data_IF_986870068392
#
_entry.id   IF_986870068392
#
_cell.length_a   1.000
_cell.length_b   1.000
_cell.length_c   1.000
_cell.angle_alpha   90.00
_cell.angle_beta   90.00
_cell.angle_gamma   90.00
#
_symmetry.space_group_name_H-M   'P 1'
#
loop_
_entity.id
_entity.type
_entity.pdbx_description
1 polymer ?
#
# COMPACT_ATOMS: atom_id res chain seq x y z
N UNK A 1 19.38 3.33 5.10
CA UNK A 1 20.35 2.96 6.11
C UNK A 1 20.74 4.70 6.51
N UNK A 2 20.78 5.64 5.78
CA UNK A 2 20.52 6.88 7.14
C UNK A 2 19.75 6.74 7.76
N UNK A 3 18.78 6.79 7.27
CA UNK A 3 16.87 6.66 8.06
C UNK A 3 17.10 5.92 9.47
N UNK A 4 17.57 4.59 9.07
CA UNK A 4 17.76 3.48 10.26
C UNK A 4 18.40 3.96 11.23
N UNK A 5 20.00 5.01 11.14
CA UNK A 5 20.55 5.44 12.00
C UNK A 5 20.51 6.49 13.29
N UNK A 6 19.33 7.25 12.20
CA UNK A 6 18.78 8.51 12.62
C UNK A 6 17.73 8.03 13.66
N UNK A 7 16.68 6.71 13.35
CA UNK A 7 16.14 6.91 14.31
C UNK A 7 16.37 5.92 15.49
N UNK A 8 17.54 4.97 15.31
CA UNK A 8 18.22 4.70 16.70
C UNK A 8 18.69 5.40 17.60
N UNK A 9 18.92 6.92 16.90
CA UNK A 9 19.03 7.82 18.03
C UNK A 9 17.63 8.40 18.72
N UNK A 10 16.21 8.06 18.09
CA UNK A 10 15.54 8.64 18.73
C UNK A 10 14.51 8.24 19.71
N UNK A 11 14.43 8.76 20.74
CA UNK A 11 14.02 8.69 22.45
C UNK A 11 13.09 8.46 22.53
N UNK A 12 12.00 8.48 23.51
CA UNK A 12 10.70 8.49 23.84
C UNK A 12 9.98 9.66 23.49
N UNK A 13 10.65 11.40 23.42
CA UNK A 13 9.72 12.20 22.75
C UNK A 13 9.71 12.18 21.36
N UNK A 14 10.88 11.90 20.92
CA UNK A 14 10.58 11.58 19.37
C UNK A 14 9.54 10.43 18.69
N UNK A 15 9.71 9.63 19.39
CA UNK A 15 8.62 8.18 19.07
C UNK A 15 7.44 8.62 19.58
N UNK A 16 6.85 9.28 20.65
CA UNK A 16 5.70 9.90 20.69
C UNK A 16 5.20 10.61 19.95
N UNK A 17 6.48 11.85 19.13
CA UNK A 17 5.88 12.90 18.00
C UNK A 17 5.34 11.95 17.07
N UNK A 18 6.69 10.98 16.28
CA UNK A 18 6.11 10.39 15.25
C UNK A 18 4.76 9.09 15.24
N UNK A 19 4.58 8.85 16.27
CA UNK A 19 3.22 7.88 16.72
C UNK A 19 1.76 8.90 16.64
N UNK A 20 2.06 10.37 17.23
CA UNK A 20 0.91 10.93 17.02
C UNK A 20 0.23 11.69 15.89
N UNK A 21 1.99 11.99 14.81
CA UNK A 21 2.54 12.09 13.65
C UNK A 21 1.01 11.42 12.61
N UNK A 22 1.81 9.97 12.92
CA UNK A 22 1.09 9.04 12.02
C UNK A 22 -0.57 8.78 12.52
N UNK A 23 -0.59 9.13 13.58
CA UNK A 23 -2.38 8.76 13.59
C UNK A 23 -2.96 9.29 13.30
N UNK A 24 -2.01 10.96 13.66
CA UNK A 24 -3.05 12.23 12.61
C UNK A 24 -2.59 11.85 11.39
N UNK A 25 -2.37 11.60 10.27
CA UNK A 25 -1.95 11.46 8.82
C UNK A 25 -2.87 9.89 8.57
N UNK A 26 -2.87 8.80 9.69
CA UNK A 26 -3.84 7.67 9.22
C UNK A 26 -5.57 8.15 9.23
N UNK A 27 -5.64 8.71 10.37
CA UNK A 27 -6.69 9.53 10.56
C UNK A 27 -7.73 10.44 9.84
N UNK A 28 -6.46 11.53 9.16
CA UNK A 28 -6.76 12.36 8.50
C UNK A 28 -7.02 12.49 6.71
N UNK A 29 -6.15 10.92 6.40
CA UNK A 29 -5.78 10.90 4.91
C UNK A 29 -7.17 9.46 4.93
N UNK A 30 -7.32 8.87 5.72
CA UNK A 30 -8.55 7.66 5.12
C UNK A 30 -9.78 8.12 4.69
N UNK A 31 -9.88 7.78 4.01
CA UNK A 31 -11.44 7.76 3.07
C UNK A 31 -12.11 9.19 2.66
N UNK A 32 -13.12 9.19 2.64
CA UNK A 32 -13.75 10.69 2.00
C UNK A 32 -14.20 11.31 3.06
N UNK A 33 -13.67 11.34 4.53
CA UNK A 33 -14.15 12.01 5.62
C UNK A 33 -12.76 12.04 6.92
N UNK A 34 -12.43 12.86 7.25
CA UNK A 34 -11.36 13.02 8.12
C UNK A 34 -11.83 12.80 9.71
N UNK A 35 -12.71 12.78 10.03
CA UNK A 35 -13.35 12.89 11.10
C UNK A 35 -13.84 11.13 11.05
N UNK A 36 -13.87 10.21 10.36
CA UNK A 36 -14.69 8.88 10.35
C UNK A 36 -12.77 8.00 10.27
N UNK A 37 -12.11 8.47 10.01
CA UNK A 37 -10.73 7.89 10.00
C UNK A 37 -10.43 8.27 11.68
N UNK A 38 -10.32 9.96 11.93
CA UNK A 38 -9.88 9.93 13.25
C UNK A 38 -11.03 9.07 14.49
N UNK A 39 -12.18 9.09 14.44
CA UNK A 39 -13.36 8.22 15.08
C UNK A 39 -12.58 6.37 15.13
N UNK A 40 -12.03 6.19 13.60
CA UNK A 40 -11.78 4.97 13.74
C UNK A 40 -10.34 4.48 13.99
N UNK A 41 -9.42 5.66 13.85
CA UNK A 41 -8.43 5.70 15.21
C UNK A 41 -8.59 5.45 16.27
N UNK A 42 -9.32 6.24 17.01
CA UNK A 42 -9.51 6.10 18.19
C UNK A 42 -10.18 5.18 18.64
N UNK A 43 -10.96 4.27 17.95
CA UNK A 43 -11.71 3.22 18.07
C UNK A 43 -10.79 1.77 18.27
N UNK A 44 -9.54 1.88 16.86
CA UNK A 44 -8.50 0.78 17.11
C UNK A 44 -7.67 1.12 18.51
N UNK A 45 -7.27 2.39 18.94
CA UNK A 45 -6.49 2.71 19.69
C UNK A 45 -7.65 2.06 21.38
N UNK A 46 -8.79 2.22 21.58
CA UNK A 46 -9.58 1.65 22.67
C UNK A 46 -9.46 -0.07 22.62
N UNK A 47 -9.68 -0.75 21.52
CA UNK A 47 -9.60 -1.69 21.15
C UNK A 47 -7.96 -2.72 21.59
N UNK A 48 -7.25 -1.98 21.60
CA UNK A 48 -5.39 -2.46 21.65
C UNK A 48 -5.72 -2.12 23.24
N UNK A 49 -5.85 -1.04 23.81
CA UNK A 49 -5.98 -1.34 25.52
C UNK A 49 -7.09 -2.13 26.67
N UNK A 50 -7.56 -2.82 25.44
CA UNK A 50 -7.95 -4.39 26.80
C UNK A 50 -7.12 -5.14 26.36
N UNK A 51 -7.08 -5.67 28.06
CA UNK A 51 -6.03 -6.85 28.39
C UNK A 51 -5.39 -6.20 29.49
N UNK A 52 -3.53 -6.81 29.64
CA UNK A 52 -3.20 -6.29 30.93
C UNK A 52 -2.23 -5.41 29.89
N UNK A 53 -2.24 -4.34 30.61
CA UNK A 53 -0.92 -3.30 30.32
C UNK A 53 0.32 -3.43 30.82
N UNK A 54 1.42 -3.68 29.76
CA UNK A 54 2.86 -3.99 29.31
C UNK A 54 3.65 -3.74 30.35
N UNK A 55 3.35 -2.44 31.42
CA UNK A 55 3.92 -1.80 32.27
C UNK A 55 3.63 -2.15 33.37
N UNK A 56 2.61 -1.45 33.32
CA UNK A 56 2.07 -1.82 34.91
C UNK A 56 1.28 -3.07 34.98
N UNK A 57 1.28 -3.90 34.81
CA UNK A 57 0.54 -5.21 34.76
C UNK A 57 -0.84 -5.60 35.19
N UNK A 58 -1.97 -4.22 35.18
CA UNK A 58 -3.04 -3.87 35.30
C UNK A 58 -4.08 -4.14 34.15
N UNK A 59 -4.68 -4.98 34.62
CA UNK A 59 -5.59 -5.96 33.64
C UNK A 59 -6.82 -4.26 33.25
N UNK A 60 -6.68 -3.76 32.29
CA UNK A 60 -7.80 -3.15 31.31
C UNK A 60 -8.80 -3.90 30.75
N UNK A 61 -10.35 -2.96 31.16
CA UNK A 61 -11.76 -3.31 30.19
C UNK A 61 -11.77 -4.96 29.63
N UNK A 62 -11.09 -6.41 30.65
CA UNK A 62 -11.45 -7.72 30.76
C UNK A 62 -12.54 -7.85 31.68
N UNK A 63 -13.39 -7.44 31.59
CA UNK A 63 -14.52 -7.10 32.17
C UNK A 63 -14.98 -9.11 32.89
N UNK A 64 -13.95 -9.40 33.64
CA UNK A 64 -14.11 -10.35 34.68
C UNK A 64 -13.78 -11.72 33.48
N UNK A 65 -13.50 -11.75 32.08
CA UNK A 65 -13.63 -12.53 31.13
C UNK A 65 -12.00 -13.32 30.96
N UNK A 66 -11.05 -13.91 31.49
CA UNK A 66 -10.37 -14.34 31.68
C UNK A 66 -9.48 -14.78 30.38
N UNK A 67 -10.19 -15.02 29.12
CA UNK A 67 -9.55 -14.52 27.63
C UNK A 67 -8.82 -13.23 27.31
N UNK A 68 -10.04 -12.53 27.83
CA UNK A 68 -10.05 -10.91 27.74
C UNK A 68 -9.01 -10.70 28.47
N UNK A 69 -8.14 -10.91 29.60
CA UNK A 69 -7.00 -10.84 30.68
C UNK A 69 -6.00 -10.53 29.54
N UNK A 70 -5.73 -11.57 28.63
CA UNK A 70 -4.63 -11.57 27.85
C UNK A 70 -4.85 -10.60 26.64
N UNK A 71 -5.80 -9.53 26.62
CA UNK A 71 -6.35 -9.04 25.21
C UNK A 71 -6.82 -9.89 23.74
N UNK A 72 -6.93 -9.08 23.08
CA UNK A 72 -7.26 -9.64 21.51
C UNK A 72 -6.30 -10.63 21.40
N UNK A 73 -6.12 -11.52 20.82
CA UNK A 73 -5.33 -12.38 20.08
C UNK A 73 -5.03 -11.68 18.25
N UNK A 74 -3.73 -11.36 17.86
CA UNK A 74 -3.20 -10.53 17.25
C UNK A 74 -3.53 -11.07 15.79
N UNK A 75 -4.03 -12.72 15.63
CA UNK A 75 -4.50 -13.63 14.50
C UNK A 75 -6.29 -13.48 14.34
N UNK A 76 -6.79 -13.87 15.53
CA UNK A 76 -8.50 -13.13 15.18
C UNK A 76 -8.56 -11.74 14.98
N UNK A 77 -7.49 -10.72 15.48
CA UNK A 77 -8.10 -9.38 14.83
C UNK A 77 -7.92 -8.78 14.38
N UNK A 78 -6.85 -9.25 13.24
CA UNK A 78 -6.38 -9.01 11.81
C UNK A 78 -7.42 -9.72 10.80
N UNK A 79 -7.46 -11.07 10.85
CA UNK A 79 -8.61 -11.58 10.25
C UNK A 79 -9.92 -10.84 10.43
N UNK A 80 -10.07 -10.42 11.36
CA UNK A 80 -11.47 -10.01 11.83
C UNK A 80 -11.46 -8.18 10.94
N UNK A 81 -10.46 -7.43 11.26
CA UNK A 81 -10.70 -6.37 11.06
C UNK A 81 -10.30 -6.34 9.50
N UNK A 82 -9.66 -7.30 8.75
CA UNK A 82 -8.86 -6.90 7.23
C UNK A 82 -9.94 -8.03 6.57
N UNK A 83 -10.37 -9.74 6.56
CA UNK A 83 -10.78 -10.29 5.75
C UNK A 83 -12.00 -9.79 6.12
N UNK A 84 -12.30 -9.84 6.95
CA UNK A 84 -14.11 -9.40 6.79
C UNK A 84 -14.51 -8.27 6.08
N UNK A 85 -13.84 -6.94 6.67
CA UNK A 85 -14.10 -5.56 5.89
C UNK A 85 -13.63 -5.83 3.95
N UNK A 86 -12.80 -6.59 3.33
CA UNK A 86 -11.99 -6.75 2.64
C UNK A 86 -13.66 -7.66 1.94
N UNK A 87 -14.34 -8.55 2.45
CA UNK A 87 -15.49 -9.28 2.14
C UNK A 87 -16.67 -8.63 1.72
N UNK A 88 -16.42 -7.53 2.64
CA UNK A 88 -17.70 -6.69 2.83
C UNK A 88 -17.93 -5.89 1.49
N UNK A 89 -16.51 -5.31 1.10
CA UNK A 89 -16.02 -4.42 0.20
C UNK A 89 -16.31 -4.94 -1.28
N UNK A 90 -15.76 -6.17 -1.49
CA UNK A 90 -16.44 -7.26 -2.36
C UNK A 90 -18.07 -7.24 -2.35
N UNK A 91 -18.54 -7.73 -1.31
CA UNK A 91 -20.16 -8.34 -1.82
C UNK A 91 -20.35 -6.49 -2.16
N UNK A 92 -20.49 -5.32 -1.68
CA UNK A 92 -20.93 -3.86 -1.92
C UNK A 92 -20.44 -3.64 -3.18
N UNK A 93 -19.39 -3.68 -3.62
CA UNK A 93 -18.57 -3.86 -5.58
C UNK A 93 -19.52 -4.78 -6.07
N UNK A 94 -19.99 -5.78 -5.87
CA UNK A 94 -20.71 -6.93 -6.46
C UNK A 94 -21.82 -6.52 -6.82
N UNK A 95 -22.70 -6.24 -5.71
CA UNK A 95 -24.29 -5.78 -4.91
C UNK A 95 -24.54 -4.13 -5.87
N UNK A 96 -23.88 -3.61 -5.51
CA UNK A 96 -24.13 -2.05 -5.59
C UNK A 96 -23.81 -1.54 -7.13
N UNK A 97 -22.96 -1.98 -8.05
CA UNK A 97 -22.01 -1.35 -9.09
C UNK A 97 -21.93 -2.01 -10.19
N UNK A 98 -22.88 -3.06 -10.66
CA UNK A 98 -23.06 -4.36 -11.46
C UNK A 98 -22.17 -4.15 -12.63
N UNK A 99 -20.64 -4.58 -12.11
CA UNK A 99 -20.10 -4.59 -12.74
C UNK A 99 -19.13 -4.87 -14.00
N UNK A 100 -19.99 -3.65 -15.48
CA UNK A 100 -19.66 -3.09 -16.69
C UNK A 100 -18.32 -3.23 -16.98
N UNK A 101 -17.76 -4.10 -16.58
CA UNK A 101 -16.12 -4.29 -17.52
C UNK A 101 -16.31 -4.08 -19.10
N UNK A 102 -16.07 -2.59 -19.08
CA UNK A 102 -16.01 -2.19 -20.70
C UNK A 102 -14.76 -2.85 -21.28
N UNK A 103 -15.05 -3.56 -21.84
CA UNK A 103 -14.14 -4.77 -22.54
C UNK A 103 -13.92 -4.10 -24.33
N UNK A 104 -12.80 -3.02 -24.56
CA UNK A 104 -12.40 -2.61 -25.49
C UNK A 104 -11.82 -4.00 -26.50
N UNK A 105 -11.99 -4.08 -28.06
CA UNK A 105 -11.72 -5.46 -28.21
C UNK A 105 -10.12 -4.74 -28.86
N UNK A 106 -8.95 -5.88 -28.58
CA UNK A 106 -7.95 -5.70 -29.09
C UNK A 106 -7.90 -5.20 -30.50
N UNK A 107 -7.39 -4.30 -30.89
CA UNK A 107 -6.74 -3.44 -32.06
C UNK A 107 -6.44 -4.82 -32.63
N UNK A 108 -6.65 -5.37 -34.23
CA UNK A 108 -6.32 -6.31 -34.84
C UNK A 108 -4.70 -6.09 -35.56
N UNK A 109 -4.48 -4.81 -35.29
CA UNK A 109 -2.47 -4.55 -35.73
C UNK A 109 -1.82 -5.38 -34.35
N UNK A 110 -0.72 -6.32 -34.78
CA UNK A 110 -0.09 -7.03 -33.38
C UNK A 110 0.94 -6.00 -32.76
N UNK A 111 1.56 -5.37 -34.04
CA UNK A 111 2.17 -3.96 -33.27
C UNK A 111 1.96 -2.82 -32.38
N UNK A 112 0.58 -2.82 -32.45
CA UNK A 112 -0.57 -2.07 -31.06
C UNK A 112 -0.45 -2.82 -30.24
N UNK A 113 0.17 -3.87 -29.76
CA UNK A 113 0.20 -4.86 -28.41
C UNK A 113 1.24 -4.85 -27.83
N UNK A 114 2.50 -3.83 -28.40
CA UNK A 114 3.48 -3.75 -27.95
C UNK A 114 3.74 -2.41 -27.80
N UNK A 115 4.35 -2.14 -26.98
CA UNK A 115 5.36 -0.46 -26.35
C UNK A 115 6.63 -0.81 -27.47
N UNK A 116 6.53 0.21 -27.71
CA UNK A 116 7.69 0.81 -29.25
C UNK A 116 9.12 1.42 -28.24
N UNK A 117 10.53 1.10 -28.42
CA UNK A 117 11.55 1.72 -27.85
C UNK A 117 11.34 3.24 -27.77
N UNK A 118 11.17 4.02 -28.48
CA UNK A 118 10.41 5.05 -29.14
C UNK A 118 9.29 5.76 -28.00
N UNK A 119 8.66 4.76 -27.58
CA UNK A 119 7.13 5.37 -27.04
C UNK A 119 7.54 5.37 -25.50
N UNK A 120 8.22 4.36 -25.14
CA UNK A 120 9.05 4.15 -23.70
C UNK A 120 10.02 5.45 -23.57
N UNK A 121 10.67 5.68 -24.59
CA UNK A 121 11.71 7.06 -23.95
C UNK A 121 10.74 8.28 -24.12
N UNK A 122 9.98 8.40 -24.52
CA UNK A 122 9.18 9.45 -24.90
C UNK A 122 8.59 9.65 -23.06
N UNK A 123 8.02 8.59 -22.80
CA UNK A 123 7.34 8.53 -21.17
C UNK A 123 8.02 8.72 -19.99
N UNK A 124 9.92 8.44 -20.51
CA UNK A 124 10.80 7.85 -19.30
C UNK A 124 10.67 9.68 -18.32
N UNK A 125 10.32 10.56 -18.94
CA UNK A 125 10.63 11.84 -17.90
C UNK A 125 9.32 11.92 -16.93
N UNK A 126 8.03 11.63 -17.66
CA UNK A 126 6.26 11.47 -16.65
C UNK A 126 6.79 9.95 -15.61
N UNK A 127 7.50 9.18 -16.16
CA UNK A 127 8.04 7.91 -15.00
C UNK A 127 8.43 8.05 -14.31
N UNK A 128 9.76 9.00 -14.30
CA UNK A 128 10.69 9.49 -12.83
C UNK A 128 10.16 10.28 -12.42
N UNK A 129 9.50 11.51 -12.90
CA UNK A 129 8.66 12.94 -11.83
C UNK A 129 7.47 11.92 -10.90
N UNK A 130 6.87 10.97 -11.41
CA UNK A 130 5.31 10.21 -10.88
C UNK A 130 6.45 9.21 -9.84
N UNK A 131 7.62 8.51 -10.30
CA UNK A 131 8.00 7.59 -9.33
C UNK A 131 8.63 8.37 -8.44
N UNK A 132 9.23 9.43 -8.11
CA UNK A 132 9.59 10.65 -7.25
C UNK A 132 8.55 10.33 -6.34
N UNK A 133 7.28 11.18 -6.97
CA UNK A 133 6.06 11.20 -6.08
C UNK A 133 5.62 10.33 -5.41
N UNK A 134 5.42 8.76 -5.64
CA UNK A 134 5.07 7.92 -5.61
C UNK A 134 5.83 7.40 -3.89
N UNK A 135 7.68 7.83 -4.22
CA UNK A 135 8.62 7.49 -3.35
C UNK A 135 8.26 8.46 -2.11
N UNK A 136 8.02 9.99 -2.22
CA UNK A 136 7.83 10.50 -1.12
C UNK A 136 6.19 10.09 -0.58
N UNK A 137 5.00 9.80 -1.25
CA UNK A 137 4.27 10.07 -0.74
C UNK A 137 4.15 8.31 0.16
N UNK A 138 4.92 7.11 -0.72
CA UNK A 138 4.58 5.90 -0.12
C UNK A 138 5.52 6.03 1.45
N UNK A 139 6.86 6.62 1.27
CA UNK A 139 7.18 7.15 2.86
C UNK A 139 6.36 7.41 3.55
N UNK A 140 4.81 7.98 3.43
CA UNK A 140 4.28 9.11 4.39
C UNK A 140 3.18 7.70 5.28
N UNK A 141 3.18 8.02 6.60
CA UNK A 141 2.53 6.63 6.93
C UNK A 141 0.80 7.24 6.78
N UNK A 142 -0.11 6.03 6.79
CA UNK A 142 -1.44 6.26 6.08
C UNK A 142 -1.79 6.94 5.18
N UNK A 143 -0.87 7.01 4.09
CA UNK A 143 -1.54 8.02 3.06
C UNK A 143 -1.79 6.79 1.59
N UNK A 144 -1.35 5.55 1.90
CA UNK A 144 -1.70 5.06 0.96
C UNK A 144 -1.13 4.71 -0.30
N UNK A 145 -1.74 3.73 -1.44
CA UNK A 145 -0.96 3.28 -3.02
C UNK A 145 -2.20 4.22 -3.96
N UNK A 146 -3.54 4.55 -3.41
CA UNK A 146 -4.84 4.30 -3.75
C UNK A 146 -4.69 6.37 -4.31
N UNK A 147 -4.37 7.28 -3.77
CA UNK A 147 -4.06 8.78 -4.30
C UNK A 147 -3.08 8.48 -5.23
N UNK A 148 -1.96 8.00 -5.02
CA UNK A 148 -0.86 8.15 -5.69
C UNK A 148 -0.50 8.30 -7.28
N UNK A 149 -1.73 7.27 -7.91
CA UNK A 149 -2.00 7.26 -9.18
C UNK A 149 -2.65 8.84 -9.97
N UNK A 150 -2.98 9.06 -8.79
CA UNK A 150 -4.29 10.56 -9.28
C UNK A 150 -3.02 11.66 -9.20
N UNK A 151 -2.22 11.58 -8.53
CA UNK A 151 -0.85 13.01 -8.23
C UNK A 151 0.19 12.46 -9.75
N UNK A 152 0.03 11.34 -9.80
CA UNK A 152 1.41 10.89 -10.72
C UNK A 152 0.58 11.18 -12.29
N UNK A 153 -1.04 10.96 -12.08
CA UNK A 153 -1.52 11.49 -13.80
C UNK A 153 -1.88 12.90 -13.65
N UNK A 154 -1.81 13.64 -12.70
CA UNK A 154 -2.40 14.97 -12.75
C UNK A 154 -0.66 15.79 -12.81
N UNK A 155 0.42 15.49 -12.06
CA UNK A 155 1.52 16.17 -12.29
C UNK A 155 2.06 15.59 -14.01
N UNK A 156 1.76 14.79 -14.38
CA UNK A 156 2.22 14.66 -15.89
C UNK A 156 1.22 15.48 -16.79
N UNK A 157 0.10 15.27 -16.40
CA UNK A 157 -0.69 16.36 -17.85
C UNK A 157 0.09 17.67 -17.49
N UNK A 158 0.76 18.02 -16.02
CA UNK A 158 0.81 19.71 -15.92
C UNK A 158 2.11 20.02 -16.52
N UNK A 159 2.85 18.85 -16.83
CA UNK A 159 3.93 18.86 -16.86
C UNK A 159 4.23 18.40 -18.62
N UNK A 160 3.23 17.79 -19.39
CA UNK A 160 3.39 17.79 -20.52
C UNK A 160 3.04 18.91 -21.32
N UNK A 161 3.94 18.98 -22.87
CA UNK A 161 3.47 19.46 -23.91
C UNK A 161 2.30 19.35 -24.52
N UNK A 162 1.34 18.62 -24.20
CA UNK A 162 0.29 18.35 -24.71
C UNK A 162 -0.54 17.69 -23.90
N UNK A 163 -1.37 18.49 -22.95
CA UNK A 163 -1.99 18.24 -21.86
C UNK A 163 -3.39 17.52 -22.30
N UNK A 164 -3.92 18.15 -23.69
CA UNK A 164 -5.08 18.28 -24.31
C UNK A 164 -5.41 16.64 -24.48
N UNK A 165 -3.93 16.10 -24.80
CA UNK A 165 -4.06 14.27 -25.11
C UNK A 165 -4.30 13.81 -24.25
N UNK A 166 -4.29 13.79 -22.61
CA UNK A 166 -4.40 13.07 -21.15
C UNK A 166 -6.06 13.07 -21.56
N UNK A 167 -6.36 12.09 -20.73
CA UNK A 167 -8.11 10.88 -21.35
C UNK A 167 -8.54 11.00 -22.71
N UNK A 168 -7.58 10.95 -23.31
CA UNK A 168 -7.38 10.65 -25.02
C UNK A 168 -6.81 10.07 -25.37
N UNK A 169 -5.85 9.01 -24.65
CA UNK A 169 -5.02 7.73 -24.92
C UNK A 169 -3.09 8.33 -25.52
N UNK A 170 -3.02 8.98 -24.52
CA UNK A 170 -1.95 9.70 -24.21
C UNK A 170 -0.87 8.56 -23.38
N UNK A 171 0.20 8.09 -23.90
CA UNK A 171 0.84 7.14 -23.29
C UNK A 171 1.42 7.81 -21.86
N UNK A 172 1.87 8.91 -21.71
CA UNK A 172 2.13 9.47 -20.82
C UNK A 172 1.02 9.62 -19.47
N UNK A 173 -0.03 9.56 -20.11
CA UNK A 173 -1.39 8.90 -18.93
C UNK A 173 -1.45 7.85 -18.26
N UNK A 174 -0.87 7.35 -18.62
CA UNK A 174 -0.73 5.68 -18.74
C UNK A 174 0.83 5.36 -17.57
N UNK A 175 1.76 6.17 -18.39
CA UNK A 175 2.79 5.63 -17.89
C UNK A 175 3.08 5.90 -16.17
N UNK A 176 2.41 7.61 -16.43
CA UNK A 176 2.64 8.36 -15.08
C UNK A 176 2.14 7.57 -13.63
N UNK A 177 0.65 7.50 -14.04
CA UNK A 177 -0.03 6.72 -12.62
C UNK A 177 0.56 5.44 -12.23
N UNK A 178 0.87 4.73 -13.11
CA UNK A 178 1.42 3.05 -13.19
C UNK A 178 2.71 2.90 -12.40
N UNK A 179 4.12 4.40 -13.01
CA UNK A 179 5.18 4.45 -12.11
C UNK A 179 4.95 4.58 -10.89
N UNK A 180 3.68 6.04 -10.59
CA UNK A 180 3.64 6.53 -9.30
C UNK A 180 3.33 5.40 -8.51
N UNK A 181 2.47 4.72 -8.60
CA UNK A 181 1.61 3.40 -7.66
C UNK A 181 2.84 2.34 -8.04
N UNK A 182 3.21 2.05 -8.72
CA UNK A 182 4.58 0.68 -8.21
C UNK A 182 5.85 1.40 -7.46
N UNK A 183 6.10 2.81 -7.17
CA UNK A 183 6.71 3.06 -6.38
C UNK A 183 6.82 3.04 -5.28
N UNK A 184 5.44 3.40 -4.42
CA UNK A 184 4.52 3.44 -3.47
C UNK A 184 5.28 1.91 -2.72
N UNK A 185 5.06 0.64 -3.62
CA UNK A 185 5.03 -0.60 -2.84
C UNK A 185 6.12 -0.51 -2.20
N UNK A 186 7.50 -0.16 -2.63
CA UNK A 186 9.11 -0.27 -2.23
C UNK A 186 8.84 0.73 -0.77
N UNK A 187 8.80 1.96 -1.00
CA UNK A 187 8.71 3.14 -0.44
C UNK A 187 8.32 3.33 0.89
N UNK A 188 7.06 2.31 0.99
CA UNK A 188 5.50 1.49 2.30
C UNK A 188 6.52 1.11 3.16
N UNK A 189 7.35 0.11 2.54
CA UNK A 189 8.56 -0.81 3.73
C UNK A 189 9.51 0.02 4.39
N UNK A 190 9.87 1.19 4.18
CA UNK A 190 10.25 1.78 5.04
C UNK A 190 10.00 2.27 6.17
N UNK A 191 8.68 3.26 6.27
CA UNK A 191 8.08 3.35 7.65
C UNK A 191 7.82 2.28 8.04
N UNK A 192 7.34 1.43 8.07
CA UNK A 192 7.03 0.21 8.29
C UNK A 192 8.36 -0.76 9.18
N UNK A 193 9.32 -1.33 8.09
CA UNK A 193 10.58 -1.97 8.77
C UNK A 193 11.39 -0.68 9.84
N UNK A 194 11.14 0.30 9.56
CA UNK A 194 11.72 1.35 10.60
C UNK A 194 11.11 1.81 11.73
N UNK A 195 10.04 2.02 11.46
CA UNK A 195 9.06 2.82 12.43
C UNK A 195 7.86 1.73 13.15
N UNK A 196 7.79 0.89 12.21
CA UNK A 196 6.68 -0.18 12.82
C UNK A 196 5.14 0.12 12.40
N UNK A 197 5.39 1.48 11.68
CA UNK A 197 4.13 2.12 11.31
C UNK A 197 3.73 1.92 9.37
N UNK A 198 2.87 1.35 9.40
CA UNK A 198 2.38 0.61 8.33
C UNK A 198 2.19 1.95 7.60
N UNK A 199 2.21 2.35 6.29
CA UNK A 199 1.80 3.22 5.27
C UNK A 199 0.35 3.01 4.23
N UNK A 200 -0.06 1.72 4.64
CA UNK A 200 -1.00 1.60 4.17
C UNK A 200 -1.26 -0.12 4.35
N UNK A 201 -2.74 -0.21 3.71
CA UNK A 201 -3.67 -1.55 4.43
C UNK A 201 -2.58 -2.52 4.40
N UNK A 202 -1.98 -2.88 2.85
CA UNK A 202 -1.31 -4.06 2.80
C UNK A 202 -0.23 -4.05 3.86
N UNK A 203 0.52 -2.58 3.66
CA UNK A 203 1.93 -2.68 4.73
C UNK A 203 1.03 -3.42 6.17
N UNK A 204 0.28 -2.78 6.58
CA UNK A 204 -0.46 -3.40 8.28
C UNK A 204 -0.81 -5.07 8.18
N UNK A 205 -0.85 -5.29 7.10
CA UNK A 205 -1.13 -7.22 6.82
C UNK A 205 -0.07 -7.67 7.15
N UNK A 206 1.32 -7.14 6.60
CA UNK A 206 2.90 -7.19 6.19
C UNK A 206 2.68 -7.29 8.06
N UNK A 207 2.95 -6.02 8.39
CA UNK A 207 2.90 -6.05 9.73
C UNK A 207 2.63 -6.95 11.01
N UNK A 208 1.24 -7.81 10.84
CA UNK A 208 0.83 -8.83 11.35
C UNK A 208 1.46 -10.24 10.97
N UNK A 209 1.60 -10.10 9.93
CA UNK A 209 2.27 -11.55 9.89
C UNK A 209 3.75 -11.52 10.28
N UNK A 210 4.51 -10.37 10.48
CA UNK A 210 5.97 -10.55 11.55
C UNK A 210 5.68 -10.44 13.07
N UNK A 211 4.61 -9.82 13.02
CA UNK A 211 4.35 -9.82 14.91
C UNK A 211 3.72 -10.95 15.01
N UNK A 212 3.08 -12.15 14.17
CA UNK A 212 2.72 -13.50 14.58
C UNK A 212 4.12 -13.94 14.97
N UNK A 213 4.93 -14.30 13.74
CA UNK A 213 6.19 -14.87 14.11
C UNK A 213 7.40 -14.04 15.43
N UNK A 214 6.75 -13.10 16.05
CA UNK A 214 7.86 -13.26 16.86
C UNK A 214 8.25 -11.57 16.92
N UNK A 215 8.11 -11.41 15.30
CA UNK A 215 9.65 -10.06 14.98
C UNK A 215 8.85 -8.94 15.12
N UNK A 216 9.09 -7.81 16.22
CA UNK A 216 9.22 -6.49 16.54
C UNK A 216 9.80 -5.57 14.95
N UNK A 217 8.84 -5.44 14.70
CA UNK A 217 9.41 -4.03 13.50
C UNK A 217 9.75 -2.58 14.23
N UNK A 218 10.52 -2.44 13.57
CA UNK A 218 11.40 -0.49 14.05
C UNK A 218 12.95 -1.11 13.50
N UNK A 219 13.50 0.06 14.34
CA UNK A 219 15.18 0.59 13.70
C UNK A 219 16.07 -1.25 13.85
N UNK A 220 16.04 -1.74 15.42
CA UNK A 220 16.37 -2.73 15.55
C UNK A 220 16.15 -4.10 15.04
N UNK A 221 15.23 -3.92 14.39
CA UNK A 221 15.24 -5.27 13.47
C UNK A 221 16.65 -4.99 12.25
N UNK A 222 16.89 -4.30 11.70
CA UNK A 222 18.14 -3.90 10.89
C UNK A 222 19.32 -4.84 11.75
N UNK A 223 19.79 -4.38 12.87
CA UNK A 223 20.64 -5.20 13.99
C UNK A 223 20.38 -6.94 14.10
N UNK A 224 19.23 -6.85 15.11
CA UNK A 224 18.91 -8.27 15.39
C UNK A 224 18.44 -9.00 14.00
N UNK A 225 17.67 -8.98 13.04
CA UNK A 225 17.35 -9.89 12.13
C UNK A 225 17.91 -9.09 10.39
N UNK A 226 19.52 -8.69 10.66
CA UNK A 226 19.72 -7.95 9.51
C UNK A 226 19.93 -8.78 8.09
N UNK A 227 19.72 -10.49 7.87
CA UNK A 227 19.59 -11.47 7.33
C UNK A 227 18.30 -11.50 6.61
N UNK A 228 17.26 -11.49 7.28
CA UNK A 228 15.43 -11.23 6.78
C UNK A 228 15.46 -10.07 6.52
N UNK A 229 16.15 -8.53 7.17
CA UNK A 229 15.74 -7.84 6.39
C UNK A 229 15.68 -7.50 4.97
N UNK A 230 17.61 -7.86 4.38
CA UNK A 230 18.18 -8.18 3.54
C UNK A 230 17.65 -8.99 2.58
N UNK A 231 17.00 -10.23 2.64
CA UNK A 231 16.03 -11.05 1.98
C UNK A 231 15.09 -10.77 1.43
N UNK A 232 14.33 -9.70 2.20
CA UNK A 232 13.23 -9.24 1.73
C UNK A 232 13.38 -8.14 0.59
N UNK A 233 14.25 -7.11 0.66
CA UNK A 233 14.76 -6.61 -0.48
C UNK A 233 15.17 -6.79 -1.02
N UNK A 234 15.83 -8.51 -1.55
CA UNK A 234 16.26 -9.26 -2.26
C UNK A 234 15.41 -9.57 -3.06
N UNK A 235 14.25 -10.43 -2.61
CA UNK A 235 13.17 -11.34 -2.72
C UNK A 235 11.78 -9.52 -3.37
N UNK A 236 12.56 -8.96 -2.88
CA UNK A 236 11.02 -8.00 -3.91
C UNK A 236 11.90 -7.10 -4.96
N UNK A 237 12.91 -7.12 -5.09
CA UNK A 237 14.08 -6.19 -6.25
C UNK A 237 13.60 -7.80 -7.26
N UNK A 238 13.88 -8.91 -7.21
CA UNK A 238 13.81 -10.14 -7.88
C UNK A 238 12.41 -10.11 -8.15
N UNK A 239 11.41 -9.84 -7.33
CA UNK A 239 10.14 -9.94 -8.02
C UNK A 239 9.34 -8.79 -8.55
N UNK A 240 10.10 -7.66 -8.31
CA UNK A 240 9.90 -6.89 -9.60
C UNK A 240 10.69 -7.17 -10.94
N UNK A 241 11.71 -7.96 -11.21
CA UNK A 241 12.15 -7.83 -11.80
C UNK A 241 11.64 -9.40 -12.62
N UNK A 242 10.95 -10.36 -12.01
CA UNK A 242 10.04 -11.54 -12.72
C UNK A 242 8.73 -10.43 -13.25
N UNK A 243 8.17 -9.53 -12.02
CA UNK A 243 6.75 -8.92 -12.77
C UNK A 243 6.99 -8.63 -14.01
N UNK A 244 8.12 -8.06 -14.26
CA UNK A 244 8.58 -6.73 -15.38
C UNK A 244 8.44 -7.68 -16.53
N UNK A 245 9.00 -9.16 -16.23
CA UNK A 245 8.67 -10.04 -17.39
C UNK A 245 7.34 -10.46 -17.56
N UNK A 246 7.10 -10.87 -16.71
CA UNK A 246 5.38 -10.95 -17.05
C UNK A 246 4.91 -10.26 -17.40
N UNK A 247 5.12 -9.24 -16.73
CA UNK A 247 4.47 -8.07 -17.87
C UNK A 247 4.94 -8.14 -19.62
N UNK A 248 6.10 -8.28 -19.97
CA UNK A 248 6.23 -7.87 -21.17
C UNK A 248 5.82 -8.83 -22.27
N UNK A 249 5.63 -10.23 -21.43
CA UNK A 249 5.48 -11.70 -21.98
C UNK A 249 4.39 -11.89 -22.16
N UNK A 250 3.39 -11.70 -20.98
CA UNK A 250 2.01 -12.27 -20.43
C UNK A 250 0.67 -11.16 -20.85
N UNK A 251 1.24 -9.99 -20.49
CA UNK A 251 0.34 -9.11 -20.23
C UNK A 251 -0.74 -9.11 -21.50
N UNK A 252 -0.29 -9.54 -22.64
CA UNK A 252 -1.78 -9.60 -24.06
C UNK A 252 -2.29 -10.60 -24.00
N UNK A 253 -1.72 -12.09 -23.65
CA UNK A 253 -2.34 -12.92 -23.29
C UNK A 253 -3.10 -12.84 -21.75
N UNK A 254 -3.13 -12.41 -20.87
CA UNK A 254 -3.85 -12.18 -19.72
C UNK A 254 -5.06 -10.94 -20.06
N UNK A 255 -4.64 -9.86 -20.64
CA UNK A 255 -5.84 -9.45 -21.38
C UNK A 255 -6.59 -9.71 -21.71
N UNK A 256 -6.34 -11.10 -22.99
CA UNK A 256 -7.27 -11.55 -23.60
C UNK A 256 -8.10 -12.61 -22.95
N UNK A 257 -7.63 -13.24 -21.94
CA UNK A 257 -8.20 -13.97 -20.95
C UNK A 257 -9.18 -13.67 -20.20
N UNK A 258 -9.02 -12.20 -19.60
CA UNK A 258 -9.61 -11.35 -18.89
C UNK A 258 -11.17 -10.99 -19.76
N UNK A 259 -10.98 -10.40 -20.91
CA UNK A 259 -11.93 -10.33 -21.64
C UNK A 259 -12.78 -11.55 -22.26
N UNK A 260 -12.49 -12.54 -21.62
CA UNK A 260 -12.87 -14.07 -22.21
C UNK A 260 -13.86 -14.50 -20.85
N UNK A 261 -13.73 -14.09 -19.75
CA UNK A 261 -14.13 -14.80 -18.52
C UNK A 261 -15.02 -13.79 -18.27
N UNK A 262 -14.69 -12.23 -18.43
CA UNK A 262 -15.46 -11.76 -17.85
C UNK A 262 -16.73 -11.37 -18.75
N UNK A 263 -16.84 -12.13 -19.82
CA UNK A 263 -18.55 -12.05 -20.92
C UNK A 263 -19.09 -13.46 -20.13
N UNK A 264 -18.39 -14.24 -19.49
CA UNK A 264 -19.00 -15.51 -19.17
C UNK A 264 -19.44 -15.32 -17.84
N UNK A 265 -19.17 -14.34 -17.06
CA UNK A 265 -19.56 -14.50 -15.73
C UNK A 265 -20.44 -13.12 -15.30
N UNK A 266 -20.92 -12.15 -16.33
CA UNK A 266 -21.65 -11.43 -16.48
C UNK A 266 -22.93 -11.75 -17.96
#
# INVERSE_FOLDING_TARGET
>A
MYIARVALKFGPPEFFGIILFALTIIGGVTGGSVTKGLLSAMAGLFVGTVGLDAITGVARFDFGIVELTKGFGLVPLLIGVFCLSEVFVQVEKRLVKGGRVTIIPPSGNPADNRVSWSELKGCLPAIFRSYGWGQLIGMLPGMGAAITPWIGYSEAKRSSKHPEKFGKGALEGVAAPEAANNAVCGANLMPLLTLGIPGSTDAALIMGVFLIHGLHLGPRIFVEHASLVYGIFAAGLLAILIYLLVGLFAATMIGKLIGRVSKAII
#
